data_IF_057666984543
#
_entry.id   IF_057666984543
#
_cell.length_a   1.000
_cell.length_b   1.000
_cell.length_c   1.000
_cell.angle_alpha   90.00
_cell.angle_beta   90.00
_cell.angle_gamma   90.00
#
_symmetry.space_group_name_H-M   'P 1'
#
loop_
_entity.id
_entity.type
_entity.pdbx_description
1 polymer ?
#
# COMPACT_ATOMS: atom_id res chain seq x y z
N UNK A 1 13.66 -62.34 -9.48
CA UNK A 1 13.09 -62.40 -9.16
C UNK A 1 13.63 -61.69 -7.27
N UNK A 2 14.80 -62.18 -6.54
CA UNK A 2 15.39 -61.52 -5.22
C UNK A 2 15.04 -59.82 -5.61
N UNK A 3 16.06 -59.95 -6.57
CA UNK A 3 16.39 -57.90 -7.43
C UNK A 3 15.34 -56.83 -6.66
N UNK A 4 14.13 -57.88 -7.91
CA UNK A 4 13.03 -57.11 -7.95
C UNK A 4 12.26 -56.55 -7.07
N UNK A 5 11.77 -57.59 -6.07
CA UNK A 5 11.71 -57.21 -4.74
C UNK A 5 12.60 -56.45 -4.12
N UNK A 6 13.58 -56.33 -3.63
CA UNK A 6 14.38 -55.32 -2.78
C UNK A 6 14.21 -53.77 -3.77
N UNK A 7 14.47 -53.63 -4.96
CA UNK A 7 14.04 -52.37 -5.33
C UNK A 7 12.76 -51.89 -4.96
N UNK A 8 11.44 -52.72 -5.39
CA UNK A 8 10.21 -52.30 -4.66
C UNK A 8 10.13 -52.12 -3.25
N UNK A 9 10.69 -52.59 -2.56
CA UNK A 9 11.21 -52.26 -1.21
C UNK A 9 11.55 -50.99 -1.10
N UNK A 10 12.69 -50.25 -1.30
CA UNK A 10 12.97 -49.44 -1.55
C UNK A 10 12.41 -48.31 -1.90
N UNK A 11 11.57 -48.37 -2.86
CA UNK A 11 10.38 -47.62 -3.42
C UNK A 11 9.34 -47.09 -2.27
N UNK A 12 8.90 -48.03 -2.03
CA UNK A 12 7.53 -47.88 -1.18
C UNK A 12 8.01 -47.11 -0.26
N UNK A 13 9.55 -47.78 0.77
CA UNK A 13 9.67 -46.86 1.95
C UNK A 13 10.23 -45.53 1.56
N UNK A 14 10.97 -44.97 0.23
CA UNK A 14 10.80 -44.02 0.12
C UNK A 14 9.82 -42.88 -0.39
N UNK A 15 8.65 -43.90 -0.51
CA UNK A 15 6.94 -43.17 -0.94
C UNK A 15 6.74 -42.45 0.36
N UNK A 16 6.44 -43.39 1.74
CA UNK A 16 6.16 -44.05 2.86
C UNK A 16 6.86 -42.06 3.78
N UNK A 17 8.24 -42.28 3.43
CA UNK A 17 9.26 -41.25 4.04
C UNK A 17 8.41 -39.66 3.43
N UNK A 18 8.25 -39.55 1.81
CA UNK A 18 8.02 -38.09 1.16
C UNK A 18 6.88 -38.20 1.54
N UNK A 19 5.70 -39.24 1.63
CA UNK A 19 4.33 -38.50 2.50
C UNK A 19 4.46 -38.12 3.54
N UNK A 20 4.70 -38.68 4.57
CA UNK A 20 5.24 -38.62 6.29
C UNK A 20 5.70 -36.74 5.54
N UNK A 21 7.00 -36.43 5.31
CA UNK A 21 7.49 -35.16 5.70
C UNK A 21 6.61 -34.75 4.78
N UNK A 22 6.05 -34.79 3.84
CA UNK A 22 4.87 -33.41 3.48
C UNK A 22 3.57 -33.49 4.09
N UNK A 23 3.31 -34.47 4.86
CA UNK A 23 2.27 -34.06 5.97
C UNK A 23 2.66 -33.67 7.44
N UNK A 24 4.12 -33.24 7.69
CA UNK A 24 4.70 -33.09 8.87
C UNK A 24 4.65 -31.03 8.34
N UNK A 25 4.94 -30.73 7.11
CA UNK A 25 4.65 -29.35 6.37
C UNK A 25 3.33 -28.71 6.12
N UNK A 26 2.18 -30.42 5.68
CA UNK A 26 1.33 -29.60 5.80
C UNK A 26 0.65 -29.30 6.95
N UNK A 27 0.56 -29.91 8.15
CA UNK A 27 0.64 -29.55 9.82
C UNK A 27 0.71 -28.44 9.80
N UNK A 28 2.49 -27.95 9.91
CA UNK A 28 3.14 -26.62 10.00
C UNK A 28 2.67 -26.08 9.27
N UNK A 29 1.75 -25.99 7.72
CA UNK A 29 0.91 -24.97 7.49
C UNK A 29 -0.21 -24.92 7.81
N UNK A 30 -0.62 -25.48 7.98
CA UNK A 30 -2.57 -25.38 8.90
C UNK A 30 -1.86 -24.42 10.21
N UNK A 31 -1.17 -24.95 11.20
CA UNK A 31 -0.80 -23.97 12.63
C UNK A 31 -0.41 -22.61 12.03
N UNK A 32 0.32 -22.37 10.98
CA UNK A 32 0.88 -20.81 10.68
C UNK A 32 -0.62 -20.34 9.89
N UNK A 33 -1.57 -21.20 9.30
CA UNK A 33 -2.77 -20.33 9.02
C UNK A 33 -3.84 -19.98 9.79
N UNK A 34 -3.98 -20.81 10.69
CA UNK A 34 -4.97 -20.73 12.12
C UNK A 34 -4.57 -19.28 12.95
N UNK A 35 -3.01 -19.11 12.66
CA UNK A 35 -2.05 -18.44 13.63
C UNK A 35 -2.63 -16.61 13.03
N UNK A 36 -2.33 -17.07 11.61
CA UNK A 36 -2.63 -15.79 10.38
C UNK A 36 -4.26 -15.05 10.77
N UNK A 37 -4.87 -16.05 10.43
CA UNK A 37 -6.13 -15.73 10.72
C UNK A 37 -6.93 -15.36 12.15
N UNK A 38 -6.35 -15.85 13.34
CA UNK A 38 -6.60 -14.90 14.82
C UNK A 38 -5.92 -13.85 14.05
N UNK A 39 -4.84 -13.41 14.12
CA UNK A 39 -3.92 -12.15 13.92
C UNK A 39 -5.12 -11.12 13.05
N UNK A 40 -5.50 -11.55 12.02
CA UNK A 40 -6.50 -10.45 10.87
C UNK A 40 -7.64 -10.34 12.26
N UNK A 41 -8.33 -11.06 13.01
CA UNK A 41 -9.36 -10.83 13.73
C UNK A 41 -8.84 -10.01 14.41
N UNK A 42 -7.71 -9.95 15.46
CA UNK A 42 -7.41 -8.91 16.17
C UNK A 42 -7.17 -7.26 15.45
N UNK A 43 -5.94 -7.89 14.11
CA UNK A 43 -6.15 -6.01 13.78
C UNK A 43 -7.59 -5.79 12.85
N UNK A 44 -7.67 -6.23 12.61
CA UNK A 44 -9.54 -6.13 12.30
C UNK A 44 -10.21 -5.38 13.37
N UNK A 45 -10.36 -5.20 14.28
CA UNK A 45 -10.89 -4.58 15.85
C UNK A 45 -10.27 -3.62 16.04
N UNK A 46 -8.78 -4.03 16.22
CA UNK A 46 -8.18 -2.60 16.42
C UNK A 46 -8.14 -1.81 15.47
N UNK A 47 -8.14 -1.88 14.27
CA UNK A 47 -8.12 -0.64 12.76
C UNK A 47 -9.77 -0.49 12.88
N UNK A 48 -11.25 -1.33 13.81
CA UNK A 48 -12.52 -0.37 14.28
C UNK A 48 -12.51 0.39 15.14
N UNK A 49 -11.43 -0.14 16.39
CA UNK A 49 -11.30 0.94 17.71
C UNK A 49 -10.60 1.98 16.68
N UNK A 50 -9.60 2.00 16.30
CA UNK A 50 -9.01 2.76 16.12
C UNK A 50 -10.10 4.08 15.03
N UNK A 51 -10.58 3.55 13.96
CA UNK A 51 -11.48 4.27 13.54
C UNK A 51 -12.54 5.54 14.03
N UNK A 52 -13.44 4.39 15.18
CA UNK A 52 -14.64 5.11 15.66
C UNK A 52 -13.53 6.22 17.11
N UNK A 53 -12.05 6.35 17.12
CA UNK A 53 -11.42 6.97 18.09
C UNK A 53 -11.27 7.82 17.38
N UNK A 54 -10.57 7.92 16.06
CA UNK A 54 -10.92 8.89 14.71
C UNK A 54 -12.00 9.98 14.71
N UNK A 55 -13.20 9.39 14.72
CA UNK A 55 -14.32 9.29 14.46
C UNK A 55 -15.26 10.27 15.62
N UNK A 56 -15.02 10.23 17.01
CA UNK A 56 -14.95 10.64 17.86
C UNK A 56 -14.29 11.96 17.71
N UNK A 57 -12.51 12.04 17.86
CA UNK A 57 -11.68 13.23 17.42
C UNK A 57 -12.07 14.29 16.75
N UNK A 58 -12.54 13.68 15.46
CA UNK A 58 -13.27 14.60 14.58
C UNK A 58 -14.83 15.61 15.34
N UNK A 59 -15.44 14.56 15.67
CA UNK A 59 -16.59 15.15 16.06
C UNK A 59 -16.87 16.54 17.02
N UNK A 60 -15.69 16.03 18.16
CA UNK A 60 -15.02 16.59 19.14
C UNK A 60 -14.25 17.63 18.72
N UNK A 61 -13.93 18.09 17.63
CA UNK A 61 -13.21 18.87 16.89
C UNK A 61 -11.64 18.88 17.93
N UNK A 62 -11.11 17.65 18.41
CA UNK A 62 -9.99 17.37 18.99
C UNK A 62 -8.84 17.13 17.72
N UNK A 63 -9.68 16.51 16.63
CA UNK A 63 -8.90 16.42 15.25
C UNK A 63 -9.24 17.41 14.28
N UNK A 64 -8.54 18.18 13.58
CA UNK A 64 -8.79 19.05 12.64
C UNK A 64 -9.22 18.11 11.10
N UNK A 65 -10.29 18.43 10.81
CA UNK A 65 -10.62 17.94 9.29
C UNK A 65 -9.85 18.45 8.09
N UNK A 66 -8.69 18.12 8.08
CA UNK A 66 -7.41 18.65 6.98
C UNK A 66 -7.10 17.64 6.16
N UNK A 67 -7.31 18.01 4.80
CA UNK A 67 -7.09 17.01 3.86
C UNK A 67 -5.79 18.27 2.90
N UNK A 68 -5.17 17.18 2.30
CA UNK A 68 -3.96 17.62 1.83
C UNK A 68 -4.14 17.03 0.17
N UNK A 69 -4.47 17.84 -0.91
CA UNK A 69 -4.00 17.55 -2.14
C UNK A 69 -2.75 17.48 -2.43
N UNK A 70 -2.65 16.54 -3.39
CA UNK A 70 -1.38 16.00 -3.87
C UNK A 70 -1.71 16.12 -5.33
N UNK A 71 -0.67 16.44 -6.14
CA UNK A 71 -0.88 16.39 -7.56
C UNK A 71 0.37 15.65 -8.00
N UNK A 72 -0.06 14.60 -8.53
CA UNK A 72 1.65 13.99 -9.60
C UNK A 72 1.60 14.06 -10.74
N UNK A 73 2.64 13.83 -11.42
CA UNK A 73 3.15 13.48 -13.21
C UNK A 73 3.00 15.00 -13.62
N UNK A 74 3.08 16.34 -12.89
CA UNK A 74 2.64 17.31 -13.52
C UNK A 74 4.35 17.98 -14.06
N UNK A 75 4.31 19.15 -14.25
CA UNK A 75 3.56 20.16 -14.90
C UNK A 75 2.97 19.82 -16.25
N UNK A 76 1.61 20.20 -16.42
CA UNK A 76 0.97 19.65 -17.88
C UNK A 76 0.05 20.70 -17.95
N UNK A 77 -0.25 20.38 -19.33
CA UNK A 77 -1.15 21.91 -19.94
C UNK A 77 -2.11 22.40 -19.15
N UNK A 78 -3.32 21.26 -18.37
CA UNK A 78 -4.20 21.69 -17.48
C UNK A 78 -3.75 22.24 -16.07
N UNK A 79 -2.31 22.31 -16.05
CA UNK A 79 -2.05 22.71 -14.80
C UNK A 79 -2.33 24.23 -14.12
N UNK A 80 -2.55 24.64 -15.28
CA UNK A 80 -2.71 26.25 -15.05
C UNK A 80 -3.93 26.24 -14.65
N UNK A 81 -4.74 25.67 -15.42
CA UNK A 81 -6.70 25.77 -14.86
C UNK A 81 -6.86 25.45 -13.93
N UNK A 82 -5.93 24.11 -13.39
CA UNK A 82 -5.74 23.62 -11.73
C UNK A 82 -5.71 24.71 -11.03
N UNK A 83 -4.42 25.92 -10.65
CA UNK A 83 -4.11 26.71 -9.95
C UNK A 83 -5.12 27.47 -10.15
N UNK A 84 -5.82 28.24 -11.05
CA UNK A 84 -6.67 28.75 -11.11
C UNK A 84 -8.24 28.85 -9.92
N UNK A 85 -8.32 27.43 -10.27
CA UNK A 85 -9.58 26.83 -9.67
C UNK A 85 -8.88 26.58 -7.95
N UNK A 86 -7.49 26.07 -7.86
CA UNK A 86 -7.52 26.08 -6.37
C UNK A 86 -6.95 27.61 -5.49
N UNK A 87 -6.85 28.17 -6.54
CA UNK A 87 -7.02 29.91 -6.00
C UNK A 87 -8.07 30.05 -5.94
N UNK A 88 -9.22 30.19 -6.72
CA UNK A 88 -10.75 30.47 -6.57
C UNK A 88 -11.31 29.29 -5.43
N UNK A 89 -10.84 28.51 -5.13
CA UNK A 89 -11.28 28.02 -3.86
C UNK A 89 -10.56 28.12 -2.38
N UNK A 90 -9.84 29.41 -2.71
CA UNK A 90 -8.37 29.88 -1.42
C UNK A 90 -7.81 28.71 -0.85
N UNK A 91 -7.91 27.39 -1.57
CA UNK A 91 -6.90 25.93 -0.92
C UNK A 91 -6.04 26.00 -1.88
N UNK A 92 -4.50 25.48 -1.09
CA UNK A 92 -3.50 25.04 -1.28
C UNK A 92 -2.77 24.02 -1.57
N UNK A 93 -2.16 23.19 -1.83
CA UNK A 93 -1.84 21.88 -2.55
C UNK A 93 -0.42 21.69 -2.69
N UNK A 94 0.32 20.65 -3.05
CA UNK A 94 1.36 19.85 -2.89
C UNK A 94 1.80 19.47 -4.85
N UNK A 95 2.32 20.29 -5.21
CA UNK A 95 2.91 19.39 -7.13
C UNK A 95 4.23 18.51 -6.83
N UNK A 96 4.17 17.04 -7.04
CA UNK A 96 5.30 16.55 -7.73
C UNK A 96 5.27 16.61 -8.84
N UNK A 97 6.41 16.94 -9.09
CA UNK A 97 6.76 17.79 -10.41
C UNK A 97 7.92 16.33 -11.21
N UNK A 98 7.33 16.02 -12.25
CA UNK A 98 8.52 15.23 -13.44
C UNK A 98 9.50 16.71 -13.75
N UNK A 99 10.76 16.20 -13.53
CA UNK A 99 11.62 16.89 -13.78
C UNK A 99 11.89 17.28 -15.83
N UNK A 100 11.47 16.52 -15.95
CA UNK A 100 11.86 16.26 -17.78
C UNK A 100 10.54 17.41 -18.33
N UNK A 101 9.19 17.53 -17.69
CA UNK A 101 8.41 18.34 -17.83
C UNK A 101 8.73 20.03 -17.30
N UNK A 102 9.35 20.34 -16.43
CA UNK A 102 9.27 21.53 -16.10
C UNK A 102 9.75 22.76 -17.25
N UNK A 103 10.92 22.42 -17.86
CA UNK A 103 10.88 23.60 -19.30
C UNK A 103 9.82 23.52 -20.04
N UNK A 104 9.27 22.61 -20.31
CA UNK A 104 8.27 22.92 -21.43
C UNK A 104 6.48 23.10 -20.82
N UNK A 105 7.18 23.77 -19.08
CA UNK A 105 5.92 24.51 -18.37
C UNK A 105 6.54 25.63 -17.50
N UNK A 106 6.94 26.63 -18.17
CA UNK A 106 7.90 27.47 -17.06
C UNK A 106 7.06 28.37 -16.35
N UNK A 107 6.18 28.56 -16.85
CA UNK A 107 5.05 29.59 -16.32
C UNK A 107 4.17 28.74 -14.77
N UNK A 108 3.55 27.50 -15.35
CA UNK A 108 2.59 26.70 -14.41
C UNK A 108 3.92 26.47 -13.35
N UNK A 109 4.63 25.73 -13.75
CA UNK A 109 6.38 25.42 -12.66
C UNK A 109 6.53 27.21 -11.36
N UNK A 110 6.68 28.24 -12.03
CA UNK A 110 6.68 29.44 -11.11
C UNK A 110 5.67 29.79 -10.74
N UNK A 111 4.09 29.44 -11.42
CA UNK A 111 3.35 30.12 -10.60
C UNK A 111 2.79 29.18 -9.02
N UNK A 112 3.01 27.68 -9.50
CA UNK A 112 3.58 26.70 -8.93
C UNK A 112 4.18 27.18 -6.94
N UNK A 113 5.33 27.58 -7.28
CA UNK A 113 6.05 27.61 -6.78
C UNK A 113 6.25 28.81 -6.02
N UNK A 114 5.26 29.91 -6.50
CA UNK A 114 5.26 31.57 -5.72
C UNK A 114 3.96 31.68 -5.33
N UNK A 115 2.62 30.54 -5.51
CA UNK A 115 1.25 31.41 -5.23
C UNK A 115 1.09 30.16 -4.19
N UNK A 116 2.38 29.88 -3.44
CA UNK A 116 2.68 29.38 -2.14
C UNK A 116 1.79 27.65 -1.54
N UNK A 117 1.62 26.78 -2.87
CA UNK A 117 1.32 25.87 -3.21
C UNK A 117 3.30 24.75 -2.80
N UNK A 118 2.64 23.50 -2.14
CA UNK A 118 4.19 22.60 -2.49
C UNK A 118 4.31 22.28 -3.42
N UNK A 119 6.21 22.47 -3.68
CA UNK A 119 6.69 22.32 -5.01
C UNK A 119 7.46 21.00 -4.94
N UNK A 120 7.30 19.77 -5.21
CA UNK A 120 8.16 18.44 -4.55
C UNK A 120 8.70 17.18 -5.64
N UNK A 121 9.58 16.75 -5.79
CA UNK A 121 10.13 16.14 -7.17
C UNK A 121 9.46 14.75 -6.98
N UNK A 122 8.96 14.58 -7.98
CA UNK A 122 8.43 12.98 -8.51
C UNK A 122 9.78 12.02 -9.17
N UNK A 123 9.71 11.10 -9.00
CA UNK A 123 11.24 10.34 -9.78
C UNK A 123 10.53 8.90 -10.39
#
# INVERSE_FOLDING_TARGET
MLIATIISGILLLCLAIGLYAKGQDLETMKGRLETLEQRNEILEKENKDMRDLVAYNISEGILLKNAFLTFDDGPSDNTMILLSTLKDAGVKANFFLLGCKIDNYPEATKAIATDGHGAFVHF
#
